data_IF_686582246809
#
_entry.id   IF_686582246809
#
_cell.length_a   1.000
_cell.length_b   1.000
_cell.length_c   1.000
_cell.angle_alpha   90.00
_cell.angle_beta   90.00
_cell.angle_gamma   90.00
#
_symmetry.space_group_name_H-M   'P 1'
#
loop_
_entity.id
_entity.type
_entity.pdbx_description
1 polymer ?
#
# COMPACT_ATOMS: atom_id res chain seq x y z
N UNK A 1 33.70 30.60 10.71
CA UNK A 1 32.40 31.27 11.71
C UNK A 1 31.12 31.10 10.57
N UNK A 2 30.86 29.97 11.04
CA UNK A 2 28.81 29.50 10.75
C UNK A 2 28.76 28.91 11.54
N UNK A 3 28.17 29.63 12.34
CA UNK A 3 27.38 28.34 13.28
C UNK A 3 26.23 29.12 14.05
N UNK A 4 25.57 30.23 13.32
CA UNK A 4 24.14 30.65 14.17
C UNK A 4 22.84 30.27 13.06
N UNK A 5 23.31 30.69 11.59
CA UNK A 5 22.41 30.59 10.88
C UNK A 5 21.81 28.76 10.67
N UNK A 6 23.06 28.32 10.13
CA UNK A 6 22.83 26.93 10.41
C UNK A 6 21.94 25.97 11.06
N UNK A 7 22.64 26.18 12.28
CA UNK A 7 21.64 25.63 13.90
C UNK A 7 20.29 25.81 13.98
N UNK A 8 19.74 27.17 13.55
CA UNK A 8 18.28 27.20 13.16
C UNK A 8 17.11 27.03 12.14
N UNK A 9 18.10 26.57 10.82
CA UNK A 9 17.67 26.06 9.59
C UNK A 9 17.50 24.77 9.71
N UNK A 10 18.14 23.79 10.67
CA UNK A 10 18.31 22.29 10.80
C UNK A 10 17.63 22.21 11.85
N UNK A 11 17.10 23.16 12.43
CA UNK A 11 15.98 22.57 13.75
C UNK A 11 14.65 21.77 13.43
N UNK A 12 14.43 20.61 13.91
CA UNK A 12 13.18 19.27 13.77
C UNK A 12 11.74 20.48 13.57
N UNK A 13 10.72 20.31 12.73
CA UNK A 13 9.48 21.09 12.87
C UNK A 13 8.67 20.60 14.08
N UNK A 14 8.71 20.75 15.38
CA UNK A 14 7.87 21.23 16.25
C UNK A 14 6.53 20.50 16.21
N UNK A 15 6.14 21.62 14.82
CA UNK A 15 4.13 21.34 14.78
C UNK A 15 3.75 20.65 13.71
N UNK A 16 4.75 19.69 13.56
CA UNK A 16 4.07 18.76 12.39
C UNK A 16 2.95 17.34 13.19
N UNK A 17 1.66 17.32 12.63
CA UNK A 17 0.88 16.39 12.86
C UNK A 17 1.37 15.11 12.56
N UNK A 18 1.93 14.18 13.13
CA UNK A 18 2.00 12.81 12.88
C UNK A 18 1.25 11.53 12.98
N UNK A 19 0.60 11.21 12.94
CA UNK A 19 -0.02 9.80 12.99
C UNK A 19 0.23 8.28 12.92
N UNK A 20 0.61 7.52 13.92
CA UNK A 20 1.12 6.45 13.48
C UNK A 20 0.31 6.08 13.15
N UNK A 21 -0.26 5.27 11.97
CA UNK A 21 -0.71 4.47 11.51
C UNK A 21 -0.49 2.94 11.07
N UNK A 22 -0.98 2.17 11.95
CA UNK A 22 -0.99 0.58 11.69
C UNK A 22 -0.80 0.11 10.33
N UNK A 23 0.04 0.05 9.24
CA UNK A 23 -0.35 -0.44 7.88
C UNK A 23 0.71 -2.05 8.44
N UNK A 24 0.25 -2.86 7.67
CA UNK A 24 0.51 -4.31 7.62
C UNK A 24 0.86 -4.71 6.25
N UNK A 25 2.26 -4.96 5.71
CA UNK A 25 2.84 -4.72 4.23
C UNK A 25 2.40 -6.30 3.89
N UNK A 26 2.18 -6.29 2.56
CA UNK A 26 2.41 -7.50 2.39
C UNK A 26 3.39 -7.53 0.86
N UNK A 27 3.92 -8.75 0.48
CA UNK A 27 5.05 -8.79 -0.25
C UNK A 27 4.98 -8.08 -1.88
N UNK A 28 5.96 -7.27 -2.35
CA UNK A 28 5.73 -7.19 -3.51
C UNK A 28 5.59 -7.88 -4.51
N UNK A 29 4.30 -7.65 -5.31
CA UNK A 29 3.72 -8.17 -6.21
C UNK A 29 2.13 -8.63 -6.24
N UNK A 30 1.89 -9.16 -7.41
CA UNK A 30 0.17 -9.61 -7.02
C UNK A 30 -0.10 -10.81 -7.40
N UNK A 31 -0.29 -11.36 -6.60
CA UNK A 31 -0.35 -13.34 -6.85
C UNK A 31 -1.80 -13.53 -5.85
N UNK A 32 -2.04 -14.91 -6.34
CA UNK A 32 -3.55 -15.41 -5.96
C UNK A 32 -3.33 -15.58 -4.35
N UNK A 33 -2.23 -15.90 -3.89
CA UNK A 33 -1.56 -16.25 -2.45
C UNK A 33 -1.84 -15.02 -1.75
N UNK A 34 -1.59 -13.88 -2.25
CA UNK A 34 -1.24 -12.25 -1.50
C UNK A 34 -2.93 -12.22 -1.61
N UNK A 35 -3.88 -12.35 -2.59
CA UNK A 35 -5.30 -12.03 -2.77
C UNK A 35 -6.02 -13.09 -1.23
N UNK A 36 -5.43 -13.96 -0.98
CA UNK A 36 -6.21 -15.02 -0.18
C UNK A 36 -5.76 -14.59 1.50
N UNK A 37 -4.44 -13.90 1.38
CA UNK A 37 -4.13 -13.50 2.90
C UNK A 37 -4.29 -12.20 2.77
N UNK A 38 -4.75 -10.82 1.91
CA UNK A 38 -5.51 -9.97 1.93
C UNK A 38 -7.21 -10.60 2.90
N UNK A 39 -7.66 -11.27 2.16
CA UNK A 39 -8.83 -11.38 2.46
C UNK A 39 -9.32 -12.17 3.59
N UNK A 40 -8.24 -12.97 3.77
CA UNK A 40 -8.29 -13.50 5.78
C UNK A 40 -7.85 -12.54 6.68
N UNK A 41 -7.04 -11.54 6.74
CA UNK A 41 -6.79 -10.86 7.24
C UNK A 41 -8.14 -9.32 7.03
N UNK A 42 -8.84 -9.53 6.39
CA UNK A 42 -10.15 -8.64 6.11
C UNK A 42 -11.16 -9.26 7.12
N UNK A 43 -11.12 -10.31 7.32
CA UNK A 43 -12.14 -11.59 7.67
C UNK A 43 -13.29 -11.31 6.40
N UNK A 44 -13.36 -11.12 5.06
CA UNK A 44 -14.02 -11.55 4.00
C UNK A 44 -15.07 -12.47 3.88
N UNK A 45 -16.00 -12.79 3.63
CA UNK A 45 -16.46 -14.04 3.25
C UNK A 45 -16.60 -14.59 2.08
N UNK A 46 -17.07 -15.83 2.16
CA UNK A 46 -16.11 -17.03 0.74
C UNK A 46 -16.85 -15.92 -0.60
N UNK A 47 -17.65 -15.66 -0.69
CA UNK A 47 -17.86 -15.28 -2.17
C UNK A 47 -17.16 -13.93 -2.42
N UNK A 48 -16.75 -12.94 -1.11
CA UNK A 48 -15.82 -11.83 -1.78
C UNK A 48 -14.57 -12.52 -2.09
N UNK A 49 -13.72 -13.50 -1.35
CA UNK A 49 -12.71 -13.86 -2.33
C UNK A 49 -12.50 -14.29 -3.25
N UNK A 50 -13.64 -15.79 -3.82
CA UNK A 50 -13.98 -15.87 -4.96
C UNK A 50 -13.92 -14.79 -6.07
N UNK A 51 -14.62 -13.82 -5.52
CA UNK A 51 -15.03 -13.03 -6.75
C UNK A 51 -13.68 -12.23 -6.90
N UNK A 52 -12.72 -11.78 -5.90
CA UNK A 52 -11.41 -11.39 -5.98
C UNK A 52 -10.57 -12.57 -7.23
N UNK A 53 -10.45 -13.39 -6.98
CA UNK A 53 -9.81 -13.88 -7.32
C UNK A 53 -10.07 -14.52 -9.06
N UNK A 54 -11.43 -14.69 -9.16
CA UNK A 54 -12.06 -14.88 -10.61
C UNK A 54 -11.70 -12.90 -11.26
N UNK A 55 -11.78 -12.00 -10.72
CA UNK A 55 -11.02 -10.56 -10.96
C UNK A 55 -9.65 -10.62 -11.59
N UNK A 56 -9.39 -11.39 -10.68
CA UNK A 56 -7.72 -11.28 -10.90
C UNK A 56 -7.00 -12.28 -11.95
N UNK A 57 -7.75 -13.49 -11.98
CA UNK A 57 -7.83 -14.17 -13.40
C UNK A 57 -8.50 -13.84 -14.35
N UNK A 58 -9.39 -13.11 -14.75
CA UNK A 58 -9.69 -12.44 -16.17
C UNK A 58 -8.51 -11.33 -16.31
N UNK A 59 -8.00 -10.23 -15.53
CA UNK A 59 -7.18 -9.19 -15.46
C UNK A 59 -5.83 -9.89 -15.88
N UNK A 60 -5.27 -11.16 -15.72
CA UNK A 60 -4.02 -11.27 -16.30
C UNK A 60 -4.59 -12.28 -17.39
N UNK A 61 -5.71 -12.20 -18.29
CA UNK A 61 -6.05 -12.51 -19.91
C UNK A 61 -6.03 -10.78 -20.42
N UNK A 62 -6.23 -9.65 -19.63
CA UNK A 62 -6.54 -8.46 -20.43
C UNK A 62 -4.87 -7.96 -20.86
N UNK A 63 -5.12 -7.20 -22.10
CA UNK A 63 -4.10 -6.81 -22.95
C UNK A 63 -4.41 -5.33 -22.00
N UNK A 64 -2.56 -4.81 -21.71
CA UNK A 64 -2.58 -3.56 -21.32
C UNK A 64 -3.18 -2.41 -22.40
N UNK A 65 -4.15 -1.50 -21.99
CA UNK A 65 -4.66 -0.99 -22.98
C UNK A 65 -3.58 0.36 -23.60
N UNK A 66 -3.40 1.05 -24.55
CA UNK A 66 -2.17 1.61 -25.07
C UNK A 66 -2.98 3.23 -25.24
N UNK A 67 -4.23 3.41 -24.92
CA UNK A 67 -5.22 4.62 -25.27
C UNK A 67 -5.11 5.51 -24.58
N UNK A 68 -4.06 6.61 -24.51
CA UNK A 68 -4.04 8.14 -24.08
C UNK A 68 -3.96 9.11 -24.86
#
# INVERSE_FOLDING_TARGET
MTSGIEARVLQPYKYGFVTDIEAEVVPPGLSEDVIRLISQKKGEPEWMLEWRLRAYRNWLKMPEPHWA
#
